data_IF_681957863585
#
_entry.id   IF_681957863585
#
_cell.length_a   1.000
_cell.length_b   1.000
_cell.length_c   1.000
_cell.angle_alpha   90.00
_cell.angle_beta   90.00
_cell.angle_gamma   90.00
#
_symmetry.space_group_name_H-M   'P 1'
#
loop_
_entity.id
_entity.type
_entity.pdbx_description
1 polymer ?
#
# COMPACT_ATOMS: atom_id res chain seq x y z
N UNK A 1 -13.73 4.75 -7.57
CA UNK A 1 -14.14 3.38 -7.56
C UNK A 1 -14.81 2.76 -8.85
N UNK A 2 -15.00 1.86 -9.60
CA UNK A 2 -15.55 1.44 -10.23
C UNK A 2 -17.02 1.41 -10.32
N UNK A 3 -17.58 0.59 -8.96
CA UNK A 3 -18.29 -0.10 -8.51
C UNK A 3 -19.45 1.30 -8.27
N UNK A 4 -18.96 2.29 -7.90
CA UNK A 4 -20.07 3.39 -7.25
C UNK A 4 -20.91 3.97 -8.54
N UNK A 5 -20.64 3.85 -9.64
CA UNK A 5 -21.22 4.22 -10.81
C UNK A 5 -21.44 2.76 -11.43
N UNK A 6 -21.39 1.70 -11.69
CA UNK A 6 -21.80 0.90 -12.28
C UNK A 6 -23.31 0.37 -11.36
N UNK A 7 -23.08 -0.14 -10.38
CA UNK A 7 -23.85 -0.44 -9.10
C UNK A 7 -24.84 0.16 -7.97
N UNK A 8 -24.49 1.72 -8.46
CA UNK A 8 -25.26 2.65 -7.43
C UNK A 8 -25.09 2.10 -6.10
N UNK A 9 -23.32 2.00 -6.26
CA UNK A 9 -23.17 1.90 -4.99
C UNK A 9 -22.75 2.87 -3.56
N UNK A 10 -22.73 2.32 -2.44
CA UNK A 10 -22.57 3.31 -1.67
C UNK A 10 -21.18 3.74 -1.16
N UNK A 11 -20.59 5.11 -0.80
CA UNK A 11 -19.46 4.87 0.17
C UNK A 11 -19.03 3.81 1.11
N UNK A 12 -19.85 2.95 1.43
CA UNK A 12 -19.93 1.94 2.09
C UNK A 12 -19.34 0.85 1.57
N UNK A 13 -19.70 0.08 0.77
CA UNK A 13 -19.78 -0.72 -0.45
C UNK A 13 -17.94 -0.48 -1.00
N UNK A 14 -17.61 0.61 -1.50
CA UNK A 14 -16.37 1.09 -1.63
C UNK A 14 -15.59 0.53 -0.77
N UNK A 15 -16.37 1.01 0.74
CA UNK A 15 -14.94 0.62 1.69
C UNK A 15 -15.08 -1.16 1.86
N UNK A 16 -16.35 -1.86 1.93
CA UNK A 16 -16.08 -3.17 1.61
C UNK A 16 -15.39 -3.75 0.77
N UNK A 17 -15.63 -2.95 -0.53
CA UNK A 17 -14.66 -3.78 -1.61
C UNK A 17 -12.93 -3.72 -1.33
N UNK A 18 -12.40 -2.75 -0.62
CA UNK A 18 -11.41 -2.81 0.00
C UNK A 18 -10.77 -3.29 0.84
N UNK A 19 -11.47 -3.63 1.81
CA UNK A 19 -11.63 -4.39 3.30
C UNK A 19 -11.79 -6.09 2.42
N UNK A 20 -12.77 -6.47 1.92
CA UNK A 20 -12.39 -8.46 1.41
C UNK A 20 -11.05 -8.02 0.57
N UNK A 21 -10.56 -6.68 -0.51
CA UNK A 21 -9.42 -7.24 -0.71
C UNK A 21 -8.19 -7.40 0.57
N UNK A 22 -8.33 -6.42 1.39
CA UNK A 22 -7.04 -6.50 2.47
C UNK A 22 -7.03 -7.99 3.43
N UNK A 23 -8.26 -8.04 3.51
CA UNK A 23 -8.89 -9.79 3.97
C UNK A 23 -7.83 -10.82 3.70
N UNK A 24 -8.06 -10.96 2.25
CA UNK A 24 -7.22 -11.54 1.33
C UNK A 24 -6.03 -11.43 1.59
N UNK A 25 -5.68 -10.33 1.34
CA UNK A 25 -4.06 -10.05 1.41
C UNK A 25 -3.38 -10.74 2.57
N UNK A 26 -4.08 -10.46 3.94
CA UNK A 26 -3.37 -10.64 5.32
C UNK A 26 -3.64 -11.86 5.35
N UNK A 27 -4.83 -12.52 5.09
CA UNK A 27 -4.39 -14.33 5.36
C UNK A 27 -3.87 -14.81 4.07
N UNK A 28 -3.47 -14.65 3.28
CA UNK A 28 -2.66 -15.42 2.59
C UNK A 28 -1.02 -15.25 2.14
N UNK A 29 -0.68 -13.54 3.36
CA UNK A 29 0.98 -13.39 3.65
C UNK A 29 1.51 -14.37 4.22
N UNK A 30 1.28 -15.17 5.45
CA UNK A 30 1.95 -15.91 6.31
C UNK A 30 2.21 -17.05 5.17
N UNK A 31 1.05 -17.54 4.41
CA UNK A 31 1.22 -19.33 3.30
C UNK A 31 2.14 -18.07 2.34
N UNK A 32 1.85 -17.06 1.72
CA UNK A 32 2.97 -16.71 0.63
C UNK A 32 4.75 -16.90 1.18
N UNK A 33 4.95 -16.71 2.26
CA UNK A 33 5.94 -16.97 2.62
C UNK A 33 6.76 -18.21 2.63
N UNK A 34 5.98 -19.14 2.90
CA UNK A 34 6.34 -20.36 3.00
C UNK A 34 6.07 -21.05 2.00
N UNK A 35 5.39 -20.98 1.03
CA UNK A 35 4.97 -21.72 -0.52
C UNK A 35 6.34 -21.23 -1.28
N UNK A 36 6.90 -20.03 -0.75
CA UNK A 36 8.11 -19.58 -1.76
C UNK A 36 9.64 -19.88 -0.90
N UNK A 37 9.31 -20.57 0.39
CA UNK A 37 10.44 -21.24 1.01
C UNK A 37 11.03 -22.67 0.72
N UNK A 38 9.48 -22.75 0.51
CA UNK A 38 9.22 -24.83 -0.10
C UNK A 38 9.15 -25.17 -1.27
N UNK A 39 8.77 -24.36 -2.39
CA UNK A 39 8.35 -24.73 -3.98
C UNK A 39 9.49 -23.67 -4.54
N UNK A 40 9.75 -24.01 -6.43
CA UNK A 40 10.44 -23.21 -7.05
C UNK A 40 9.54 -22.22 -7.51
N UNK A 41 10.46 -20.85 -7.09
CA UNK A 41 9.81 -19.51 -6.76
C UNK A 41 8.83 -18.98 -8.47
N UNK A 42 9.63 -19.76 -9.59
CA UNK A 42 9.39 -19.83 -10.73
C UNK A 42 7.91 -20.04 -10.91
N UNK A 43 7.55 -21.08 -10.80
CA UNK A 43 6.21 -21.93 -10.50
C UNK A 43 5.39 -20.79 -9.85
N UNK A 44 5.46 -20.32 -8.44
CA UNK A 44 4.97 -19.62 -8.02
C UNK A 44 4.58 -18.52 -8.55
N UNK A 45 5.75 -17.25 -9.26
CA UNK A 45 5.06 -16.54 -10.46
C UNK A 45 4.60 -16.88 -11.23
N UNK A 46 4.34 -17.92 -12.18
CA UNK A 46 3.90 -18.40 -12.76
C UNK A 46 2.45 -18.36 -12.41
N UNK A 47 1.66 -19.17 -11.67
CA UNK A 47 0.90 -19.56 -10.87
C UNK A 47 -0.40 -18.20 -10.25
N UNK A 48 1.00 -17.12 -9.68
CA UNK A 48 0.36 -15.72 -9.30
C UNK A 48 -0.61 -14.75 -10.37
N UNK A 49 0.50 -14.90 -11.70
CA UNK A 49 0.60 -14.06 -12.81
C UNK A 49 -0.60 -14.67 -13.71
N UNK A 50 -0.79 -16.10 -13.40
CA UNK A 50 -1.83 -16.39 -14.12
C UNK A 50 -3.41 -16.30 -13.42
N UNK A 51 -3.43 -16.87 -12.41
CA UNK A 51 -4.45 -16.29 -11.50
C UNK A 51 -4.57 -14.49 -11.20
N UNK A 52 -3.89 -13.67 -11.13
CA UNK A 52 -3.95 -12.55 -11.48
C UNK A 52 -4.80 -12.34 -12.79
N UNK A 53 -4.16 -12.56 -13.68
CA UNK A 53 -4.86 -12.12 -15.17
C UNK A 53 -6.17 -13.01 -15.20
N UNK A 54 -6.19 -14.37 -14.69
CA UNK A 54 -7.85 -14.80 -14.65
C UNK A 54 -8.89 -13.57 -14.17
N UNK A 55 -8.64 -13.60 -12.77
CA UNK A 55 -9.23 -12.22 -11.95
C UNK A 55 -9.68 -10.89 -12.81
N UNK A 56 -8.69 -10.83 -12.81
CA UNK A 56 -8.62 -9.28 -14.06
C UNK A 56 -9.69 -9.32 -14.95
N UNK A 57 -9.55 -11.01 -15.56
CA UNK A 57 -10.67 -11.07 -16.66
C UNK A 57 -12.20 -11.16 -16.42
N UNK A 58 -12.09 -12.12 -15.31
CA UNK A 58 -13.68 -12.56 -14.46
C UNK A 58 -14.31 -10.79 -14.23
N UNK A 59 -13.80 -9.71 -13.64
CA UNK A 59 -14.23 -8.40 -13.40
C UNK A 59 -14.75 -7.81 -14.44
N UNK A 60 -14.41 -7.90 -15.57
CA UNK A 60 -15.45 -7.48 -16.77
C UNK A 60 -16.52 -8.28 -16.68
N UNK A 61 -16.75 -9.97 -16.47
CA UNK A 61 -18.21 -10.02 -17.01
C UNK A 61 -18.90 -10.20 -15.36
N UNK A 62 -18.35 -9.33 -14.38
CA UNK A 62 -19.01 -9.20 -12.79
C UNK A 62 -20.07 -8.13 -12.98
N UNK A 63 -21.59 -8.60 -13.07
CA UNK A 63 -22.48 -7.87 -12.69
C UNK A 63 -23.23 -7.51 -11.26
N UNK A 64 -22.60 -8.24 -10.12
CA UNK A 64 -23.09 -8.64 -8.70
C UNK A 64 -21.76 -8.13 -7.99
N UNK A 65 -22.39 -6.76 -7.54
CA UNK A 65 -21.37 -6.41 -6.40
C UNK A 65 -21.06 -7.44 -5.05
N UNK A 66 -21.78 -8.93 -4.87
CA UNK A 66 -21.52 -9.70 -4.18
C UNK A 66 -20.10 -10.27 -4.58
N UNK A 67 -20.25 -10.47 -6.30
CA UNK A 67 -19.11 -11.30 -6.90
C UNK A 67 -18.11 -10.37 -6.77
N UNK A 68 -18.30 -8.95 -7.10
CA UNK A 68 -17.22 -8.22 -6.93
C UNK A 68 -16.25 -8.05 -5.32
N UNK A 69 -17.17 -8.40 -3.99
CA UNK A 69 -16.32 -8.78 -3.14
C UNK A 69 -15.46 -9.82 -3.13
N UNK A 70 -16.26 -11.05 -3.24
CA UNK A 70 -15.40 -12.45 -3.34
C UNK A 70 -14.26 -12.41 -4.42
N UNK A 71 -14.18 -11.46 -5.34
CA UNK A 71 -13.15 -11.44 -6.60
C UNK A 71 -12.15 -10.71 -5.70
N UNK A 72 -12.07 -9.85 -4.98
CA UNK A 72 -11.75 -8.80 -4.25
C UNK A 72 -11.04 -9.51 -3.30
N UNK A 73 -11.61 -10.15 -2.65
CA UNK A 73 -10.76 -11.28 -1.74
C UNK A 73 -10.02 -12.03 -2.05
N UNK A 74 -10.27 -12.91 -3.15
CA UNK A 74 -9.14 -14.43 -3.76
C UNK A 74 -8.05 -13.00 -5.16
N UNK A 75 -8.22 -11.70 -5.34
CA UNK A 75 -7.73 -10.74 -5.74
C UNK A 75 -6.25 -10.72 -4.72
N UNK A 76 -6.94 -10.04 -3.17
CA UNK A 76 -6.06 -9.95 -2.68
C UNK A 76 -5.16 -11.00 -2.13
N UNK A 77 -5.99 -12.07 -2.06
CA UNK A 77 -4.79 -13.83 -1.95
C UNK A 77 -3.49 -13.38 -2.79
N UNK A 78 -4.22 -13.20 -3.98
CA UNK A 78 -3.29 -13.51 -5.09
C UNK A 78 -2.12 -12.69 -5.20
N UNK A 79 -2.49 -11.18 -4.99
CA UNK A 79 -1.96 -9.68 -4.86
C UNK A 79 -0.47 -10.58 -3.68
N UNK A 80 -0.94 -11.04 -2.20
CA UNK A 80 -0.24 -11.50 -1.48
C UNK A 80 1.27 -11.90 -1.91
N UNK A 81 0.53 -13.49 -2.37
CA UNK A 81 1.21 -13.76 -3.19
C UNK A 81 2.50 -13.36 -3.92
N UNK A 82 1.87 -12.83 -5.27
CA UNK A 82 2.91 -12.21 -6.21
C UNK A 82 4.12 -10.81 -5.64
N UNK A 83 3.18 -10.60 -4.88
CA UNK A 83 4.20 -9.16 -4.60
C UNK A 83 5.24 -10.23 -3.81
N UNK A 84 5.21 -10.78 -2.44
CA UNK A 84 6.41 -11.70 -1.86
C UNK A 84 7.28 -12.26 -2.85
N UNK A 85 6.48 -13.26 -3.97
CA UNK A 85 7.65 -13.84 -4.58
C UNK A 85 8.26 -13.00 -5.85
N UNK A 86 7.88 -11.27 -5.80
CA UNK A 86 8.79 -10.54 -7.06
C UNK A 86 10.08 -10.71 -5.92
N UNK A 87 9.43 -10.09 -4.80
CA UNK A 87 10.23 -9.26 -3.77
C UNK A 87 11.60 -10.60 -3.66
N UNK A 88 11.07 -11.73 -3.28
CA UNK A 88 12.07 -12.52 -3.30
C UNK A 88 13.09 -12.69 -4.45
N UNK A 89 12.04 -12.31 -5.46
CA UNK A 89 13.16 -13.16 -6.57
C UNK A 89 14.52 -11.88 -6.77
N UNK A 90 13.55 -10.71 -6.48
CA UNK A 90 14.58 -9.32 -6.80
C UNK A 90 15.16 -9.48 -5.96
N UNK A 91 15.57 -9.69 -5.05
CA UNK A 91 17.17 -10.31 -4.62
C UNK A 91 17.82 -11.12 -4.71
N UNK A 92 17.37 -12.72 -4.85
CA UNK A 92 17.66 -13.47 -5.46
C UNK A 92 18.39 -13.06 -7.12
N UNK A 93 18.45 -12.47 -7.80
CA UNK A 93 18.72 -12.23 -9.18
C UNK A 93 20.20 -11.40 -9.42
N UNK A 94 19.93 -10.58 -7.90
CA UNK A 94 21.00 -9.16 -7.94
C UNK A 94 21.85 -9.74 -7.11
N UNK A 95 23.47 -9.41 -8.38
CA UNK A 95 24.62 -9.69 -8.01
C UNK A 95 25.05 -9.66 -6.11
N UNK A 96 25.14 -10.12 -5.66
CA UNK A 96 26.09 -9.95 -3.93
C UNK A 96 26.62 -8.45 -4.14
N UNK A 97 27.44 -7.89 -4.95
CA UNK A 97 28.21 -6.60 -4.85
C UNK A 97 27.27 -5.07 -5.61
N UNK A 98 25.39 -5.39 -5.69
CA UNK A 98 24.59 -4.24 -6.43
C UNK A 98 23.53 -4.69 -5.49
N UNK A 99 23.54 -5.57 -4.80
CA UNK A 99 21.99 -6.22 -3.74
C UNK A 99 21.40 -5.20 -3.23
N UNK A 100 21.85 -3.81 -2.86
CA UNK A 100 21.53 -2.93 -2.00
C UNK A 100 20.90 -1.56 -3.08
N UNK A 101 21.49 -2.07 -4.26
CA UNK A 101 21.05 -0.99 -5.01
C UNK A 101 20.00 -1.29 -5.49
N UNK A 102 20.08 -2.45 -6.06
CA UNK A 102 18.87 -3.42 -7.51
C UNK A 102 17.60 -3.39 -6.26
N UNK A 103 17.84 -3.48 -5.08
CA UNK A 103 16.62 -3.99 -3.98
C UNK A 103 15.66 -2.06 -3.77
N UNK A 104 16.66 -1.04 -3.64
CA UNK A 104 16.25 0.15 -3.68
C UNK A 104 15.49 0.15 -5.04
N UNK A 105 16.34 0.24 -5.80
CA UNK A 105 15.56 0.39 -7.12
C UNK A 105 14.12 -0.30 -7.37
N UNK A 106 13.61 -1.66 -7.26
CA UNK A 106 13.04 -2.23 -6.87
C UNK A 106 11.31 -1.91 -5.85
N UNK A 107 11.90 -0.92 -4.95
CA UNK A 107 11.53 -0.57 -3.94
C UNK A 107 11.04 0.91 -4.27
N UNK A 108 11.54 1.56 -5.48
CA UNK A 108 11.51 2.71 -6.22
C UNK A 108 10.32 2.47 -7.29
N UNK A 109 10.65 1.18 -7.70
CA UNK A 109 9.42 1.48 -8.79
C UNK A 109 8.01 0.83 -8.70
N UNK A 110 8.03 -0.22 -7.48
CA UNK A 110 6.82 -0.70 -6.53
C UNK A 110 5.91 0.91 -6.08
N UNK A 111 7.26 1.86 -5.20
CA UNK A 111 6.38 2.55 -4.94
C UNK A 111 5.22 3.48 -6.19
N UNK A 112 6.70 4.04 -7.59
CA UNK A 112 6.12 4.30 -8.45
C UNK A 112 4.73 3.89 -8.76
N UNK A 113 4.69 2.40 -8.81
CA UNK A 113 2.81 2.23 -9.50
C UNK A 113 2.46 1.59 -8.43
N UNK A 114 2.42 1.93 -6.85
CA UNK A 114 1.71 2.72 -5.94
C UNK A 114 0.60 3.60 -6.00
N UNK A 115 1.76 4.90 -6.36
CA UNK A 115 1.23 6.17 -6.67
C UNK A 115 0.57 6.61 -7.68
N UNK A 116 1.34 5.76 -9.24
CA UNK A 116 0.34 6.49 -9.98
C UNK A 116 -0.55 5.53 -10.88
N UNK A 117 -1.13 4.12 -10.27
CA UNK A 117 -1.97 3.92 -10.11
C UNK A 117 -3.26 4.00 -10.19
N UNK A 118 -3.53 4.77 -8.97
CA UNK A 118 -4.82 5.76 -8.86
C UNK A 118 -4.95 6.96 -9.76
N UNK A 119 -4.23 7.35 -10.58
CA UNK A 119 -4.46 8.74 -11.07
C UNK A 119 -4.61 7.86 -12.37
N UNK A 120 -3.82 6.92 -12.62
CA UNK A 120 -3.88 6.81 -14.39
C UNK A 120 -5.06 5.48 -14.25
N UNK A 121 -5.74 4.89 -13.25
CA UNK A 121 -7.25 3.73 -13.43
C UNK A 121 -8.28 4.77 -12.95
N UNK A 122 -8.29 6.06 -12.09
CA UNK A 122 -9.28 7.24 -12.26
C UNK A 122 -9.46 7.64 -13.85
N UNK A 123 -7.95 7.75 -14.30
CA UNK A 123 -8.78 8.82 -15.91
C UNK A 123 -9.27 7.56 -16.28
N UNK A 124 -8.67 6.58 -16.66
CA UNK A 124 -9.02 5.58 -17.79
C UNK A 124 -10.64 5.58 -17.34
N UNK A 125 -10.60 5.29 -16.22
CA UNK A 125 -12.41 4.81 -15.62
C UNK A 125 -13.14 5.78 -16.05
N UNK A 126 -13.07 7.33 -15.89
CA UNK A 126 -13.37 8.77 -15.84
C UNK A 126 -14.01 9.15 -17.49
N UNK A 127 -12.97 8.64 -18.37
CA UNK A 127 -12.23 8.85 -19.81
C UNK A 127 -13.22 7.81 -20.76
N UNK A 128 -12.93 6.55 -20.41
CA UNK A 128 -13.47 5.39 -20.84
C UNK A 128 -14.60 4.89 -20.30
N UNK A 129 -14.96 4.88 -18.90
CA UNK A 129 -15.61 3.99 -18.50
C UNK A 129 -14.86 2.73 -17.97
N UNK A 130 -15.63 1.66 -16.92
CA UNK A 130 -15.43 0.95 -16.33
C UNK A 130 -14.44 -0.69 -17.25
N UNK A 131 -15.48 -0.89 -17.84
CA UNK A 131 -15.16 -1.60 -19.17
C UNK A 131 -13.90 -1.54 -19.74
N UNK A 132 -13.60 -0.16 -20.23
CA UNK A 132 -12.39 -0.22 -20.86
C UNK A 132 -11.50 -0.27 -20.03
N UNK A 133 -11.26 0.54 -18.36
CA UNK A 133 -10.18 0.33 -17.19
C UNK A 133 -10.23 -1.21 -17.17
N UNK A 134 -11.37 -2.15 -17.41
CA UNK A 134 -10.70 -3.77 -17.02
C UNK A 134 -10.18 -4.48 -17.94
N UNK A 135 -10.71 -4.00 -19.11
CA UNK A 135 -9.85 -4.69 -20.22
C UNK A 135 -8.41 -4.15 -20.18
N UNK A 136 -7.70 -2.59 -19.96
CA UNK A 136 -6.50 -1.89 -20.00
C UNK A 136 -5.96 -2.70 -18.68
N UNK A 137 -6.17 -3.11 -17.18
CA UNK A 137 -5.62 -3.93 -16.22
C UNK A 137 -5.47 -5.60 -16.69
N UNK A 138 -6.39 -6.00 -17.61
CA UNK A 138 -6.19 -7.02 -17.79
C UNK A 138 -4.94 -7.05 -18.98
N UNK A 139 -4.82 -6.59 -19.55
CA UNK A 139 -3.55 -6.37 -20.86
C UNK A 139 -2.19 -6.20 -19.89
N UNK A 140 -2.01 -4.99 -19.10
CA UNK A 140 -1.19 -5.05 -18.06
C UNK A 140 -0.91 -5.72 -17.40
N UNK A 141 -1.54 -6.87 -16.55
CA UNK A 141 -1.39 -8.28 -16.06
C UNK A 141 -1.34 -9.44 -17.53
N UNK A 142 -1.45 -9.38 -18.65
CA UNK A 142 -1.30 -10.34 -19.47
C UNK A 142 0.51 -9.50 -19.56
N UNK A 143 1.02 -8.67 -19.98
CA UNK A 143 1.78 -8.00 -19.87
C UNK A 143 3.04 -8.55 -18.88
N UNK A 144 2.68 -8.59 -17.89
CA UNK A 144 3.29 -8.48 -16.57
C UNK A 144 3.45 -9.82 -16.56
N UNK A 145 2.29 -11.02 -16.60
CA UNK A 145 3.00 -12.21 -17.06
C UNK A 145 4.20 -12.83 -17.97
N UNK A 146 3.83 -12.02 -19.07
CA UNK A 146 4.80 -12.65 -20.24
C UNK A 146 6.30 -11.98 -19.77
N UNK A 147 6.44 -11.16 -19.43
CA UNK A 147 7.30 -10.26 -19.13
C UNK A 147 8.31 -10.98 -17.82
N UNK A 148 7.70 -11.18 -16.87
CA UNK A 148 7.85 -12.24 -15.77
C UNK A 148 8.31 -13.83 -16.33
N UNK A 149 7.46 -14.21 -17.21
CA UNK A 149 8.27 -15.59 -17.62
C UNK A 149 9.39 -15.48 -18.64
N UNK A 150 9.39 -14.26 -19.14
CA UNK A 150 10.39 -14.16 -20.40
C UNK A 150 12.35 -14.09 -18.76
N UNK A 151 11.61 -13.81 -18.25
CA UNK A 151 13.06 -13.58 -17.17
C UNK A 151 13.61 -15.24 -17.07
N UNK A 152 15.22 -15.78 -17.58
CA UNK A 152 15.66 -16.81 -17.15
C UNK A 152 16.06 -16.50 -15.95
N UNK A 153 15.52 -17.31 -15.21
CA UNK A 153 16.67 -17.62 -13.68
C UNK A 153 17.23 -19.14 -13.93
N UNK A 154 18.36 -18.92 -13.67
CA UNK A 154 18.56 -20.33 -13.11
C UNK A 154 18.22 -20.96 -12.27
N UNK A 155 18.29 -22.57 -12.86
CA UNK A 155 17.68 -23.18 -11.86
C UNK A 155 17.93 -23.59 -9.97
N UNK A 156 19.33 -23.15 -9.91
CA UNK A 156 20.15 -23.31 -8.75
C UNK A 156 19.64 -22.02 -7.95
N UNK A 157 19.07 -21.25 -8.66
CA UNK A 157 18.68 -19.41 -8.06
C UNK A 157 16.79 -19.83 -7.74
N UNK A 158 16.18 -20.73 -8.36
CA UNK A 158 14.97 -20.88 -7.94
C UNK A 158 14.39 -21.45 -7.12
N UNK A 159 15.44 -22.55 -6.80
CA UNK A 159 14.72 -23.19 -5.65
C UNK A 159 15.60 -22.67 -4.53
N UNK A 160 14.96 -22.58 -3.14
CA UNK A 160 15.16 -22.19 -2.22
C UNK A 160 16.01 -23.37 -1.30
N UNK A 161 17.03 -22.86 -0.68
CA UNK A 161 18.06 -23.88 0.08
C UNK A 161 17.92 -24.30 1.58
N UNK A 162 16.92 -23.13 1.79
CA UNK A 162 16.28 -23.12 3.26
C UNK A 162 15.19 -23.99 3.41
N UNK A 163 15.76 -25.31 4.63
CA UNK A 163 14.58 -26.16 5.37
C UNK A 163 13.73 -25.52 5.99
N UNK A 164 12.73 -25.90 5.59
CA UNK A 164 11.30 -25.11 6.15
C UNK A 164 11.66 -25.41 7.40
N UNK A 165 11.21 -24.60 8.70
CA UNK A 165 11.53 -24.86 9.88
C UNK A 165 10.47 -25.59 10.14
N UNK A 166 9.89 -26.71 10.52
CA UNK A 166 9.09 -27.89 11.18
C UNK A 166 8.83 -26.91 12.47
N UNK A 167 7.68 -26.78 12.13
CA UNK A 167 6.47 -25.49 13.63
C UNK A 167 5.99 -24.71 12.78
N UNK A 168 4.58 -24.30 13.85
CA UNK A 168 4.05 -22.94 13.50
C UNK A 168 3.94 -22.27 14.80
N UNK A 169 4.78 -21.14 14.73
CA UNK A 169 4.68 -20.51 15.78
C UNK A 169 4.57 -18.53 15.11
N UNK A 170 4.08 -18.12 16.13
CA UNK A 170 3.68 -16.57 16.13
C UNK A 170 4.86 -16.26 15.67
N UNK A 171 6.25 -16.27 16.44
CA UNK A 171 7.08 -15.74 16.67
C UNK A 171 8.02 -15.89 15.21
N UNK A 172 8.00 -16.87 14.16
CA UNK A 172 8.00 -16.72 12.82
C UNK A 172 7.26 -16.01 12.15
N UNK A 173 6.38 -14.90 12.26
CA UNK A 173 5.37 -14.02 11.31
C UNK A 173 5.64 -12.56 12.03
N UNK A 174 6.23 -12.75 12.96
CA UNK A 174 5.90 -11.46 13.44
C UNK A 174 7.26 -11.20 14.59
N UNK A 175 7.80 -9.85 13.93
CA UNK A 175 9.15 -9.41 14.92
C UNK A 175 8.92 -8.32 15.88
N UNK A 176 8.89 -8.68 17.52
CA UNK A 176 8.56 -8.18 18.86
C UNK A 176 9.38 -6.63 18.50
N UNK A 177 10.69 -6.67 18.01
CA UNK A 177 10.99 -5.05 18.41
C UNK A 177 10.64 -3.90 17.15
N UNK A 178 9.74 -4.99 15.90
CA UNK A 178 9.09 -3.46 15.13
C UNK A 178 7.80 -2.85 15.30
N UNK A 179 7.12 -3.85 16.39
CA UNK A 179 5.69 -3.75 16.87
C UNK A 179 5.37 -2.26 16.87
N UNK A 180 6.38 -1.29 17.84
CA UNK A 180 5.98 -0.21 17.77
C UNK A 180 6.05 1.05 16.28
N UNK A 181 6.98 0.23 15.65
CA UNK A 181 6.82 1.20 14.39
C UNK A 181 5.55 0.64 13.39
N UNK A 182 5.19 -0.69 13.26
CA UNK A 182 3.89 -1.36 12.81
C UNK A 182 3.22 -0.69 13.41
N UNK A 183 3.33 0.01 14.68
CA UNK A 183 1.78 0.85 15.41
C UNK A 183 1.59 1.89 14.57
N UNK A 184 3.50 2.78 14.23
CA UNK A 184 3.12 3.71 13.90
C UNK A 184 2.52 3.57 12.36
N UNK A 185 3.20 2.57 11.67
CA UNK A 185 2.20 2.33 10.15
C UNK A 185 0.67 1.59 10.64
N UNK A 186 0.32 1.41 11.25
CA UNK A 186 -1.10 1.74 11.54
C UNK A 186 -1.95 2.63 11.30
N UNK A 187 -1.14 3.61 12.14
CA UNK A 187 -2.09 5.27 12.33
C UNK A 187 -1.74 5.67 11.02
N UNK A 188 -0.90 5.47 9.98
CA UNK A 188 -0.43 6.05 9.18
C UNK A 188 -0.94 5.36 7.89
N UNK A 189 -1.28 4.12 7.86
CA UNK A 189 -2.56 3.17 7.09
C UNK A 189 -3.98 3.42 7.15
N UNK A 190 -4.40 3.74 8.12
CA UNK A 190 -5.73 4.36 8.50
C UNK A 190 -5.66 5.36 7.86
N UNK A 191 -5.03 6.48 8.05
CA UNK A 191 -5.45 7.76 7.65
C UNK A 191 -5.42 8.21 6.41
N UNK A 192 -4.42 7.11 5.37
CA UNK A 192 -4.34 6.96 4.19
C UNK A 192 -5.14 6.14 3.75
N UNK A 193 -5.76 5.24 4.05
CA UNK A 193 -7.65 5.10 3.57
C UNK A 193 -8.19 5.58 3.60
N UNK A 194 -8.35 6.83 4.42
CA UNK A 194 -8.83 7.76 4.10
C UNK A 194 -9.23 8.61 2.62
N UNK A 195 -7.85 8.64 2.58
CA UNK A 195 -7.14 10.00 1.25
C UNK A 195 -7.68 8.91 0.52
N UNK A 196 -6.77 7.66 -0.05
CA UNK A 196 -6.97 6.54 -1.22
C UNK A 196 -8.43 6.21 -1.60
N UNK A 197 -9.54 5.89 -0.54
CA UNK A 197 -10.62 5.57 -0.59
C UNK A 197 -11.89 6.69 -1.10
N UNK A 198 -11.94 8.04 -0.21
CA UNK A 198 -13.00 9.02 -0.06
C UNK A 198 -12.73 10.27 -0.70
N UNK A 199 -11.02 10.65 -1.39
CA UNK A 199 -11.23 11.38 -2.15
C UNK A 199 -11.85 11.91 -3.43
N UNK A 200 -11.68 10.17 -4.33
CA UNK A 200 -12.51 10.31 -5.65
C UNK A 200 -14.13 10.19 -5.35
N UNK A 201 -14.38 9.48 -4.14
CA UNK A 201 -16.15 9.14 -4.18
C UNK A 201 -16.55 11.01 -4.02
N UNK A 202 -15.51 11.67 -2.73
CA UNK A 202 -16.15 12.98 -2.39
C UNK A 202 -16.18 14.38 -4.12
N UNK A 203 -15.00 14.26 -4.36
CA UNK A 203 -14.88 14.81 -5.94
C UNK A 203 -16.22 14.47 -7.16
N UNK A 204 -16.20 13.27 -6.79
CA UNK A 204 -17.45 12.82 -7.86
C UNK A 204 -18.17 13.07 -7.01
N UNK A 205 -19.28 13.06 -6.34
CA UNK A 205 -20.29 13.10 -5.92
C UNK A 205 -20.46 15.27 -5.90
N UNK A 206 -19.21 15.65 -6.10
CA UNK A 206 -19.14 16.99 -6.51
C UNK A 206 -19.69 17.59 -8.04
N UNK A 207 -20.10 16.33 -8.99
CA UNK A 207 -19.44 16.38 -10.02
C UNK A 207 -17.95 16.56 -11.28
N UNK A 208 -17.31 16.80 -10.00
CA UNK A 208 -15.64 16.82 -10.23
C UNK A 208 -14.61 15.94 -10.60
N UNK A 209 -15.53 14.67 -10.48
CA UNK A 209 -15.09 13.38 -10.84
C UNK A 209 -13.28 13.28 -11.14
N UNK A 210 -13.68 13.95 -12.31
CA UNK A 210 -12.02 13.89 -12.96
C UNK A 210 -11.12 14.39 -12.46
N UNK A 211 -11.16 15.56 -11.34
CA UNK A 211 -10.06 15.41 -10.24
C UNK A 211 -9.09 14.92 -9.42
N UNK A 212 -10.10 13.96 -9.33
CA UNK A 212 -9.59 12.83 -8.58
C UNK A 212 -8.31 11.98 -9.20
N UNK A 213 -8.29 11.98 -10.17
CA UNK A 213 -7.22 11.56 -11.14
C UNK A 213 -5.73 12.89 -11.24
N UNK A 214 -6.45 14.00 -10.96
CA UNK A 214 -5.40 15.17 -10.87
C UNK A 214 -4.27 15.08 -9.75
N UNK A 215 -5.45 15.14 -8.55
CA UNK A 215 -5.71 15.24 -7.28
C UNK A 215 -4.19 13.70 -6.64
N UNK A 216 -4.49 12.70 -7.43
CA UNK A 216 -3.35 11.27 -7.30
C UNK A 216 -2.35 11.40 -8.16
N UNK A 217 -2.49 12.27 -9.17
CA UNK A 217 -0.98 12.47 -9.98
C UNK A 217 -0.41 13.69 -9.18
N UNK A 218 -0.83 15.06 -8.62
CA UNK A 218 0.25 15.56 -8.15
C UNK A 218 0.34 14.79 -6.46
N UNK A 219 -0.48 14.08 -5.84
CA UNK A 219 -0.19 13.37 -4.92
C UNK A 219 1.29 12.79 -5.09
N UNK A 220 1.25 11.85 -6.38
CA UNK A 220 1.89 10.79 -6.15
C UNK A 220 3.67 11.57 -6.89
N UNK A 221 3.40 12.59 -8.03
CA UNK A 221 4.69 13.72 -7.85
C UNK A 221 5.17 14.54 -6.79
N UNK A 222 4.75 14.86 -5.61
CA UNK A 222 5.14 14.69 -4.51
C UNK A 222 6.10 13.65 -3.72
N UNK A 223 5.44 12.56 -3.72
CA UNK A 223 5.74 11.53 -3.17
C UNK A 223 7.16 10.98 -3.83
N UNK A 224 7.01 11.00 -5.27
CA UNK A 224 8.22 10.98 -6.06
C UNK A 224 9.66 11.99 -5.67
N UNK A 225 9.49 13.26 -5.71
CA UNK A 225 10.25 14.33 -5.11
C UNK A 225 10.46 14.17 -3.77
N UNK A 226 9.75 14.20 -2.82
CA UNK A 226 10.27 13.95 -1.61
C UNK A 226 11.51 12.77 -1.41
N UNK A 227 11.92 12.15 -2.67
CA UNK A 227 12.52 10.61 -2.14
C UNK A 227 13.93 10.91 -2.15
N UNK A 228 14.64 11.89 -3.09
CA UNK A 228 15.93 12.00 -2.99
C UNK A 228 16.39 12.95 -1.35
N UNK A 229 15.31 13.83 -1.53
CA UNK A 229 15.53 14.78 -0.47
C UNK A 229 15.11 14.10 1.31
N UNK A 230 14.52 13.29 1.32
CA UNK A 230 14.38 12.58 2.40
C UNK A 230 15.33 11.40 2.87
N UNK A 231 15.89 10.86 1.82
CA UNK A 231 16.90 10.01 1.93
C UNK A 231 18.33 11.02 2.37
N UNK A 232 18.44 11.93 1.75
CA UNK A 232 19.84 12.81 1.84
C UNK A 232 19.30 13.17 3.58
N UNK A 233 18.16 13.66 4.06
CA UNK A 233 18.04 14.38 5.61
C UNK A 233 17.76 13.13 6.10
N UNK A 234 17.38 11.60 6.00
CA UNK A 234 17.58 10.82 6.83
C UNK A 234 19.05 10.39 7.04
N UNK A 235 20.09 10.59 5.86
CA UNK A 235 21.62 9.94 6.01
C UNK A 235 22.00 11.11 6.87
N UNK A 236 21.91 12.12 6.79
CA UNK A 236 22.60 13.19 7.52
C UNK A 236 22.24 13.57 8.87
N UNK A 237 21.01 13.68 8.99
CA UNK A 237 20.32 14.45 10.41
C UNK A 237 19.80 13.33 11.24
N UNK A 238 19.23 12.05 10.51
CA UNK A 238 18.51 11.15 11.04
C UNK A 238 16.92 11.02 10.85
N UNK A 239 16.74 10.34 11.78
CA UNK A 239 15.29 10.09 11.17
C UNK A 239 13.86 10.59 11.51
N UNK A 240 13.79 11.10 13.10
CA UNK A 240 13.49 12.70 13.11
C UNK A 240 13.18 14.44 12.57
N UNK A 241 14.01 14.32 11.67
CA UNK A 241 14.08 15.40 10.76
C UNK A 241 13.79 14.49 9.22
N UNK A 242 13.00 13.85 9.04
CA UNK A 242 11.98 13.22 8.45
C UNK A 242 10.42 12.62 8.98
N UNK A 243 10.74 12.42 10.59
CA UNK A 243 9.35 12.09 10.80
C UNK A 243 8.72 12.92 11.17
N UNK A 244 9.02 14.27 11.66
CA UNK A 244 8.55 15.39 12.25
C UNK A 244 7.71 15.99 10.94
N UNK A 245 8.43 16.78 10.30
CA UNK A 245 7.85 17.46 9.40
C UNK A 245 7.22 16.90 8.13
N UNK A 246 7.21 15.54 8.14
CA UNK A 246 6.88 14.42 7.44
C UNK A 246 5.12 14.20 7.62
N UNK A 247 5.13 13.84 9.06
CA UNK A 247 4.12 13.46 9.57
C UNK A 247 3.32 14.87 10.08
N UNK A 248 4.02 16.32 10.39
CA UNK A 248 3.03 17.62 10.35
C UNK A 248 3.09 17.65 8.90
N UNK A 249 3.22 17.78 7.98
CA UNK A 249 3.17 18.24 6.35
C UNK A 249 1.54 16.74 6.33
N UNK A 250 1.67 16.07 6.52
CA UNK A 250 0.29 15.03 6.10
C UNK A 250 -0.79 15.43 7.70
N UNK A 251 -0.92 16.03 8.54
CA UNK A 251 -1.65 16.59 9.36
C UNK A 251 -2.66 17.60 8.96
N UNK A 252 -1.28 18.63 8.50
CA UNK A 252 -1.81 20.08 8.11
C UNK A 252 -2.59 19.85 7.28
N UNK A 253 -2.22 18.63 5.83
CA UNK A 253 -3.23 18.74 4.84
C UNK A 253 -4.42 17.71 4.79
N UNK A 254 -4.81 17.02 5.77
CA UNK A 254 -5.47 16.27 6.35
C UNK A 254 -6.66 17.44 7.30
N UNK A 255 -5.94 18.31 8.06
CA UNK A 255 -7.00 19.59 8.79
C UNK A 255 -7.40 20.39 7.52
N UNK A 256 -6.69 20.42 6.31
CA UNK A 256 -7.15 21.40 5.83
C UNK A 256 -8.78 20.75 4.68
N UNK A 257 -7.98 19.67 4.60
CA UNK A 257 -9.24 18.72 3.84
C UNK A 257 -10.79 18.83 4.47
N UNK A 258 -10.70 18.80 6.12
CA UNK A 258 -11.52 18.76 6.88
C UNK A 258 -12.28 20.14 6.79
N UNK A 259 -11.86 21.23 6.28
CA UNK A 259 -12.69 22.35 5.99
C UNK A 259 -12.88 22.91 4.63
N UNK A 260 -11.73 22.76 3.74
CA UNK A 260 -12.29 22.51 2.38
C UNK A 260 -13.62 22.13 1.60
N UNK A 261 -14.66 22.60 0.95
CA UNK A 261 -15.55 22.07 0.15
C UNK A 261 -15.58 22.29 -1.45
N UNK A 262 -14.57 22.83 -1.77
CA UNK A 262 -14.59 22.87 -3.14
C UNK A 262 -13.47 21.72 -3.77
N UNK A 263 -13.89 21.61 -4.98
CA UNK A 263 -12.63 20.72 -5.52
C UNK A 263 -11.48 20.95 -6.27
N UNK A 264 -11.43 22.80 -6.29
CA UNK A 264 -9.95 23.60 -6.03
C UNK A 264 -9.16 23.41 -4.88
N UNK A 265 -9.60 22.88 -3.58
CA UNK A 265 -9.74 23.29 -2.02
C UNK A 265 -8.75 21.88 -2.16
N UNK A 266 -9.45 20.91 -2.40
CA UNK A 266 -9.16 19.30 -2.17
C UNK A 266 -8.15 19.19 -3.01
N UNK A 267 -7.64 19.35 -4.06
CA UNK A 267 -6.60 19.48 -4.80
C UNK A 267 -5.41 20.10 -4.14
N UNK A 268 -5.43 21.20 -4.35
CA UNK A 268 -4.40 21.91 -3.32
C UNK A 268 -3.56 21.31 -1.58
N UNK A 269 -4.75 19.68 -1.59
CA UNK A 269 -3.87 19.41 -0.30
C UNK A 269 -3.05 18.33 -0.76
N UNK A 270 -3.17 18.04 -2.03
CA UNK A 270 -2.47 16.95 -2.62
C UNK A 270 -0.95 16.61 -2.48
N UNK A 271 -0.17 18.31 -2.48
CA UNK A 271 1.15 18.33 -2.51
C UNK A 271 1.55 18.04 -0.68
N UNK A 272 0.32 18.42 -0.32
CA UNK A 272 0.98 18.90 1.53
C UNK A 272 0.97 17.26 1.64
N UNK A 273 -0.08 16.42 1.48
CA UNK A 273 -0.19 14.69 1.82
C UNK A 273 0.86 14.10 0.91
N UNK A 274 1.02 14.22 0.02
CA UNK A 274 1.84 13.22 -0.75
C UNK A 274 3.75 13.71 -0.18
N UNK A 275 4.09 14.42 -0.10
CA UNK A 275 5.31 15.28 0.79
C UNK A 275 4.78 14.32 2.43
N UNK A 276 3.83 14.51 2.69
CA UNK A 276 4.07 14.33 4.22
C UNK A 276 3.96 12.68 4.39
N UNK A 277 3.43 11.69 3.10
CA UNK A 277 3.02 10.35 3.50
C UNK A 277 4.21 9.82 2.64
N UNK A 278 4.80 10.72 1.74
CA UNK A 278 5.86 9.81 0.78
C UNK A 278 7.50 10.22 2.14
N UNK A 279 7.60 10.81 2.83
CA UNK A 279 8.60 11.14 3.87
C UNK A 279 8.23 10.14 4.91
N UNK A 280 6.62 10.22 5.42
CA UNK A 280 6.69 9.35 6.85
C UNK A 280 6.48 7.86 6.84
N UNK A 281 5.77 7.48 5.64
CA UNK A 281 5.35 6.17 5.66
C UNK A 281 6.61 4.70 5.44
N UNK A 282 7.79 5.60 4.42
CA UNK A 282 8.83 4.35 4.18
C UNK A 282 10.20 5.14 5.35
N UNK A 283 9.81 6.12 6.63
CA UNK A 283 10.93 6.23 7.52
C UNK A 283 10.27 5.66 8.59
N UNK A 284 9.21 4.99 8.66
CA UNK A 284 8.47 4.14 9.90
C UNK A 284 8.96 2.65 9.45
N UNK A 285 9.08 2.55 7.81
CA UNK A 285 9.35 1.04 7.69
C UNK A 285 10.86 0.82 7.79
N UNK A 286 11.39 1.74 7.59
CA UNK A 286 13.32 1.86 7.52
C UNK A 286 13.45 1.73 9.56
N UNK A 287 12.66 2.07 10.00
CA UNK A 287 12.88 1.91 11.70
C UNK A 287 12.47 0.51 11.74
N UNK A 288 11.36 0.44 11.39
CA UNK A 288 11.04 -1.31 11.94
C UNK A 288 11.92 -2.24 11.15
N UNK A 289 13.00 -2.06 10.48
CA UNK A 289 13.56 -3.19 9.51
C UNK A 289 15.05 -2.81 10.50
N UNK A 290 15.36 -1.79 10.65
CA UNK A 290 16.28 -0.78 11.63
C UNK A 290 16.39 -1.89 13.07
N UNK A 291 15.03 -1.94 13.76
CA UNK A 291 15.02 -2.28 14.80
C UNK A 291 15.23 -3.94 15.03
N UNK A 292 15.53 -5.05 13.60
CA UNK A 292 15.21 -6.45 14.15
C UNK A 292 16.77 -6.73 13.73
N UNK A 293 17.10 -7.94 14.53
CA UNK A 293 18.43 -8.76 13.31
C UNK A 293 18.10 -8.58 11.79
N UNK A 294 19.31 -8.37 11.53
CA UNK A 294 19.40 -8.74 9.63
C UNK A 294 19.19 -9.38 9.63
N UNK A 295 18.52 -10.79 9.75
CA UNK A 295 18.53 -12.23 9.50
C UNK A 295 17.18 -12.41 9.69
N UNK A 296 16.32 -11.07 10.14
CA UNK A 296 14.85 -11.32 10.78
C UNK A 296 14.43 -9.69 10.16
N UNK A 297 15.50 -9.12 9.20
CA UNK A 297 14.84 -8.34 8.43
C UNK A 297 13.62 -8.29 7.31
N UNK A 298 13.48 -9.13 6.76
CA UNK A 298 12.61 -10.12 6.12
C UNK A 298 10.79 -9.95 7.24
N UNK A 299 10.95 -10.52 8.34
CA UNK A 299 9.93 -10.76 9.46
C UNK A 299 9.30 -8.89 9.70
N UNK A 300 10.48 -8.76 10.27
CA UNK A 300 10.02 -7.24 10.51
C UNK A 300 9.50 -6.51 9.62
N UNK A 301 9.95 -6.57 8.47
CA UNK A 301 9.12 -5.67 6.83
C UNK A 301 7.56 -6.15 6.82
N UNK A 302 7.41 -7.75 6.97
CA UNK A 302 6.10 -8.40 6.78
C UNK A 302 5.31 -8.06 8.36
N UNK A 303 6.12 -7.63 9.48
CA UNK A 303 4.99 -7.25 10.21
C UNK A 303 4.54 -5.61 10.32
N UNK A 304 5.26 -4.80 9.63
CA UNK A 304 4.93 -3.37 8.89
C UNK A 304 4.30 -3.35 8.07
N UNK A 305 4.12 -4.33 7.41
CA UNK A 305 3.38 -4.22 6.00
C UNK A 305 1.78 -4.84 6.42
N UNK A 306 1.96 -5.90 7.43
CA UNK A 306 0.91 -6.50 7.94
C UNK A 306 -0.10 -5.11 9.02
N UNK A 307 0.35 -4.72 9.96
CA UNK A 307 0.10 -3.86 10.83
C UNK A 307 -0.78 -2.73 9.38
N UNK A 308 -0.02 -2.39 8.05
CA UNK A 308 -0.96 -1.35 7.43
C UNK A 308 -1.43 -2.07 6.10
N UNK A 309 -1.61 -3.45 6.45
CA UNK A 309 -2.45 -3.88 5.24
C UNK A 309 -3.92 -4.05 6.52
N UNK A 310 -4.06 -4.17 7.70
CA UNK A 310 -5.25 -4.71 8.73
C UNK A 310 -5.87 -3.14 8.86
N UNK A 311 -4.50 -1.93 8.62
CA UNK A 311 -5.07 -0.61 9.07
C UNK A 311 -5.74 0.44 7.58
N UNK A 312 -5.32 -0.17 6.70
CA UNK A 312 -6.09 0.00 5.45
C UNK A 312 -7.39 -0.44 5.37
N UNK A 313 -7.51 -2.06 5.58
CA UNK A 313 -8.65 -2.38 5.61
C UNK A 313 -9.83 -2.55 6.77
N UNK A 314 -9.52 -1.93 7.79
CA UNK A 314 -10.14 -1.62 8.85
C UNK A 314 -10.40 -0.09 8.53
N UNK A 315 -9.56 0.59 8.17
CA UNK A 315 -10.04 2.16 7.91
C UNK A 315 -10.50 2.24 7.01
N UNK A 316 -10.93 1.76 6.14
CA UNK A 316 -11.77 1.75 4.66
C UNK A 316 -13.20 1.20 5.14
N UNK A 317 -13.54 0.84 6.31
CA UNK A 317 -15.04 0.87 6.61
C UNK A 317 -15.27 1.50 7.78
N UNK A 318 -14.58 1.76 8.52
CA UNK A 318 -14.96 2.56 9.84
C UNK A 318 -14.95 3.70 9.46
N UNK A 319 -13.96 4.67 8.29
CA UNK A 319 -14.13 5.93 7.57
C UNK A 319 -15.63 5.90 6.93
N UNK A 320 -15.87 4.54 5.94
CA UNK A 320 -17.26 4.83 5.46
C UNK A 320 -18.30 4.89 6.27
N UNK A 321 -18.25 4.56 7.43
CA UNK A 321 -19.52 4.91 8.45
C UNK A 321 -19.33 6.22 8.87
N UNK A 322 -18.04 6.79 9.46
CA UNK A 322 -17.78 8.37 9.89
C UNK A 322 -18.73 8.98 8.57
N UNK A 323 -18.02 8.54 7.44
CA UNK A 323 -18.43 9.86 6.62
C UNK A 323 -19.61 9.59 6.17
N UNK A 324 -20.43 8.54 6.49
CA UNK A 324 -21.64 8.29 6.04
C UNK A 324 -22.35 9.20 6.98
N UNK A 325 -22.58 9.65 8.40
CA UNK A 325 -22.89 9.77 9.42
C UNK A 325 -22.51 11.01 9.59
N UNK A 326 -21.27 11.17 9.11
CA UNK A 326 -21.52 13.14 9.99
C UNK A 326 -20.42 13.60 8.58
N UNK A 327 -20.43 13.05 7.41
CA UNK A 327 -20.23 13.60 5.96
C UNK A 327 -18.35 13.24 5.97
N UNK A 328 -17.50 13.70 5.04
CA UNK A 328 -16.31 13.90 4.99
C UNK A 328 -15.67 14.63 5.30
N UNK A 329 -15.86 15.66 5.73
CA UNK A 329 -15.17 16.83 6.47
C UNK A 329 -14.63 16.29 7.41
N UNK A 330 -15.65 15.82 8.34
CA UNK A 330 -15.63 15.31 9.97
C UNK A 330 -14.68 14.10 9.59
N UNK A 331 -14.49 13.15 8.59
CA UNK A 331 -13.53 11.84 8.33
C UNK A 331 -12.39 12.79 8.35
N UNK A 332 -11.97 13.63 7.66
CA UNK A 332 -10.29 14.14 7.82
C UNK A 332 -10.62 15.01 8.44
N UNK A 333 -10.98 15.60 9.60
CA UNK A 333 -10.35 16.26 10.68
C UNK A 333 -10.36 14.94 12.15
N UNK A 334 -11.36 13.94 12.13
CA UNK A 334 -10.99 12.64 12.66
C UNK A 334 -9.59 12.23 12.51
N UNK A 335 -9.56 11.55 11.06
CA UNK A 335 -7.89 11.28 10.56
C UNK A 335 -6.87 12.04 11.37
N UNK A 336 -7.32 13.55 10.75
CA UNK A 336 -6.03 14.73 11.52
C UNK A 336 -5.93 14.56 12.96
N UNK A 337 -6.65 14.11 13.58
CA UNK A 337 -6.78 14.37 14.70
C UNK A 337 -6.20 12.85 15.42
N UNK A 338 -6.01 11.61 15.27
CA UNK A 338 -5.66 10.54 15.20
C UNK A 338 -4.16 10.91 14.45
N UNK A 339 -3.97 11.47 13.53
CA UNK A 339 -2.43 11.51 13.30
C UNK A 339 -1.75 12.53 14.19
N UNK A 340 -2.15 13.66 14.95
CA UNK A 340 -1.32 14.00 16.01
C UNK A 340 -1.38 13.22 17.21
N UNK A 341 -2.27 12.33 17.53
CA UNK A 341 -2.28 11.26 18.82
C UNK A 341 -1.08 10.39 18.35
N UNK A 342 -0.79 9.93 17.19
CA UNK A 342 0.23 9.26 16.24
C UNK A 342 1.77 9.91 16.62
N UNK A 343 1.34 11.14 16.11
CA UNK A 343 2.80 11.69 16.40
C UNK A 343 3.47 12.55 18.07
N UNK A 344 2.35 12.10 18.92
CA UNK A 344 2.22 12.57 20.16
C UNK A 344 3.22 10.90 20.67
N UNK A 345 2.36 10.37 20.35
CA UNK A 345 2.73 8.51 20.89
C UNK A 345 4.02 7.98 20.45
N UNK A 346 4.30 8.88 18.90
CA UNK A 346 5.95 8.71 18.44
C UNK A 346 6.93 9.37 19.49
N UNK A 347 6.50 10.93 19.94
CA UNK A 347 7.33 12.13 20.76
C UNK A 347 7.73 11.44 22.08
N UNK A 348 6.43 11.02 23.05
CA UNK A 348 6.81 10.53 24.30
C UNK A 348 7.54 9.07 24.75
N UNK A 349 6.60 8.07 23.64
CA UNK A 349 6.81 6.93 23.64
C UNK A 349 7.90 6.37 23.42
N UNK A 350 7.45 6.24 21.74
CA UNK A 350 8.71 5.09 20.47
C UNK A 350 9.70 5.72 20.22
N UNK A 351 9.96 6.57 20.39
CA UNK A 351 10.90 7.98 19.95
C UNK A 351 12.04 7.24 21.45
N UNK A 352 12.01 6.73 22.09
CA UNK A 352 13.17 5.82 23.10
C UNK A 352 13.51 4.80 22.71
N UNK A 353 12.91 4.43 21.84
CA UNK A 353 13.33 2.84 21.37
C UNK A 353 14.04 3.18 20.13
N UNK A 354 14.16 4.29 19.37
CA UNK A 354 15.15 4.68 18.08
C UNK A 354 16.67 4.94 18.75
N UNK A 355 16.85 5.19 20.07
CA UNK A 355 18.26 5.57 20.77
C UNK A 355 18.41 4.16 20.77
N UNK A 356 18.13 2.46 20.66
CA UNK A 356 18.56 1.85 20.51
C UNK A 356 19.45 0.87 19.35
N UNK A 357 19.16 1.80 18.56
CA UNK A 357 19.22 1.06 16.92
C UNK A 357 20.07 2.04 16.36
N UNK A 358 20.32 3.11 17.13
CA UNK A 358 21.57 4.04 16.63
C UNK A 358 23.08 4.03 17.27
#
# INVERSE_FOLDING_TARGET
FPYTTLFRSTALDAGLAMTYFQIGTILCRPFAGRLIDGLDKRIILLISSVLFFIIMGLFNLTTSLQTIFVLRGLHGAIFALGTTVMSALAVVVLPASRKGEGINMFAVFSNIAMVLGPAVGLYALQAYGSSALYIFLTIMTALAFILGNVIRLPKELAKSKQKSSKGWSISQFIEKRSLPWALMGLFIGFTYSGVLVFIPIELNSMGAGVWGSVFFALFALMIIISRPLVGKVYARYGSRFVIYPGVGLFIVGLAILGVVSTPVGIICTAPLLGLGYGAAQPAFQALAVQSAPIERAGVSTATYFLALDIAVGAGSVILALIANALGYQSLYQITSLIMIIALALYHFVIRKHSYIAE
#
